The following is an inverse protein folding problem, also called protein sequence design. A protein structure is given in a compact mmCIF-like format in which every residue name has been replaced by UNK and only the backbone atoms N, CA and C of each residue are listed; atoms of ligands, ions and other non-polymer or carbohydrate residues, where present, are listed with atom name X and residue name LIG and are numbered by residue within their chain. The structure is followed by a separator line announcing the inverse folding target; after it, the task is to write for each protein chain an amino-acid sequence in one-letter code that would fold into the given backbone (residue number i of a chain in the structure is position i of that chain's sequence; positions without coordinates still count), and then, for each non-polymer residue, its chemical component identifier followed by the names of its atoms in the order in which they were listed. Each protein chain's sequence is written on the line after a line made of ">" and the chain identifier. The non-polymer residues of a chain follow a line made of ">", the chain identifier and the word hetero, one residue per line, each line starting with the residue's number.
data_IF_098564905153
#
_entry.id   IF_098564905153
#
_cell.length_a   1.000
_cell.length_b   1.000
_cell.length_c   1.000
_cell.angle_alpha   90.00
_cell.angle_beta   90.00
_cell.angle_gamma   90.00
#
_symmetry.space_group_name_H-M   'P 1'
#
loop_
_entity.id
_entity.type
_entity.pdbx_description
1 polymer ?
#
# COMPACT_ATOMS: atom_id res chain seq x y z
N UNK A 1 -22.82 41.47 -34.49
CA UNK A 1 -21.74 41.61 -33.72
C UNK A 1 -21.22 40.08 -33.67
N UNK A 2 -19.82 40.44 -33.25
CA UNK A 2 -19.22 38.80 -32.77
C UNK A 2 -18.83 38.92 -31.45
N UNK A 3 -19.53 37.98 -30.50
CA UNK A 3 -19.02 37.60 -29.26
C UNK A 3 -18.36 36.79 -28.69
N UNK A 4 -17.36 37.05 -27.95
CA UNK A 4 -16.72 36.12 -27.26
C UNK A 4 -17.07 35.32 -25.95
N UNK A 5 -17.20 34.32 -25.70
CA UNK A 5 -17.23 33.97 -24.35
C UNK A 5 -16.29 32.97 -23.14
N UNK A 6 -16.13 33.45 -22.63
CA UNK A 6 -14.62 32.69 -21.48
C UNK A 6 -15.38 31.62 -20.57
N UNK A 7 -15.73 30.68 -20.36
CA UNK A 7 -16.15 30.18 -19.28
C UNK A 7 -14.88 29.79 -18.33
N UNK A 8 -15.26 29.34 -16.88
CA UNK A 8 -13.97 29.19 -15.90
C UNK A 8 -14.65 27.99 -15.34
N UNK A 9 -14.01 26.83 -15.59
CA UNK A 9 -14.31 25.45 -15.55
C UNK A 9 -13.43 25.09 -14.62
N UNK A 10 -12.13 25.49 -14.38
CA UNK A 10 -11.38 25.50 -13.07
C UNK A 10 -12.07 24.51 -11.96
N UNK A 11 -12.74 25.33 -11.18
CA UNK A 11 -13.86 24.04 -9.95
C UNK A 11 -14.40 23.00 -10.31
N UNK A 12 -14.84 23.08 -11.32
CA UNK A 12 -15.39 21.29 -11.86
C UNK A 12 -14.02 20.19 -11.54
N UNK A 13 -12.98 21.03 -12.65
CA UNK A 13 -11.82 20.50 -12.38
C UNK A 13 -10.83 20.01 -11.01
N UNK A 14 -11.09 21.05 -10.67
CA UNK A 14 -10.55 20.67 -9.06
C UNK A 14 -11.63 19.29 -8.37
N UNK A 15 -13.07 19.32 -8.51
CA UNK A 15 -13.56 18.69 -7.95
C UNK A 15 -13.16 17.38 -8.63
N UNK A 16 -13.21 17.34 -10.08
CA UNK A 16 -12.91 15.95 -10.59
C UNK A 16 -11.10 14.82 -9.98
N UNK A 17 -9.93 16.20 -10.07
CA UNK A 17 -9.04 16.06 -9.66
C UNK A 17 -9.01 15.34 -8.08
N UNK A 18 -9.92 16.09 -6.84
CA UNK A 18 -10.05 15.55 -5.81
C UNK A 18 -10.54 14.30 -5.76
N UNK A 19 -11.92 14.27 -6.64
CA UNK A 19 -12.11 12.56 -6.54
C UNK A 19 -11.43 11.02 -7.45
N UNK A 20 -10.25 11.88 -8.36
CA UNK A 20 -9.43 10.63 -8.59
C UNK A 20 -8.61 10.53 -7.46
N UNK A 21 -7.82 11.20 -7.12
CA UNK A 21 -6.51 11.50 -6.35
C UNK A 21 -7.06 10.46 -4.85
N UNK A 22 -8.12 11.00 -4.79
CA UNK A 22 -9.30 9.99 -3.54
C UNK A 22 -9.43 8.25 -4.02
N UNK A 23 -10.55 8.10 -4.65
CA UNK A 23 -9.85 6.72 -5.30
C UNK A 23 -8.26 5.89 -5.71
N UNK A 24 -7.14 6.60 -5.88
CA UNK A 24 -5.97 6.33 -5.95
C UNK A 24 -5.64 5.97 -4.74
N UNK A 25 -5.64 6.75 -4.13
CA UNK A 25 -5.47 6.84 -1.97
C UNK A 25 -5.66 5.76 -1.77
N UNK A 26 -7.22 5.30 -1.93
CA UNK A 26 -8.15 3.88 -1.43
C UNK A 26 -7.78 3.14 -2.09
N UNK A 27 -8.01 3.00 -3.10
CA UNK A 27 -7.11 1.61 -3.62
C UNK A 27 -6.02 1.20 -3.66
N UNK A 28 -5.23 2.16 -3.58
CA UNK A 28 -3.69 2.11 -3.30
C UNK A 28 -3.66 1.18 -1.65
N UNK A 29 -3.76 1.87 -1.00
CA UNK A 29 -3.89 1.37 0.27
C UNK A 29 -4.51 -0.55 0.77
N UNK A 30 -5.88 0.06 0.23
CA UNK A 30 -6.20 -1.63 -0.32
C UNK A 30 -5.01 -2.69 -0.63
N UNK A 31 -4.77 -1.96 -2.18
CA UNK A 31 -3.76 -2.94 -2.77
C UNK A 31 -2.00 -3.63 -2.38
N UNK A 32 -1.91 -2.14 -1.41
CA UNK A 32 -0.43 -2.43 -0.58
C UNK A 32 -1.39 -3.50 0.60
N UNK A 33 -2.04 -3.53 1.15
CA UNK A 33 -2.72 -4.31 1.95
C UNK A 33 -2.47 -5.78 1.42
N UNK A 34 -3.39 -6.13 0.62
CA UNK A 34 -3.19 -6.78 -0.26
C UNK A 34 -1.48 -7.67 -0.61
N UNK A 35 -0.93 -6.72 -1.08
CA UNK A 35 0.48 -7.54 -1.44
C UNK A 35 1.50 -7.84 0.10
N UNK A 36 0.77 -6.77 0.90
CA UNK A 36 1.78 -7.07 2.08
C UNK A 36 1.56 -8.47 2.23
N UNK A 37 -0.04 -8.68 2.45
CA UNK A 37 -0.30 -10.33 3.06
C UNK A 37 0.27 -11.33 1.92
N UNK A 38 0.31 -11.13 0.73
CA UNK A 38 1.14 -12.11 -0.48
C UNK A 38 2.53 -12.13 -0.14
N UNK A 39 3.10 -11.09 0.18
CA UNK A 39 4.50 -11.14 0.74
C UNK A 39 4.59 -12.30 1.78
N UNK A 40 4.00 -12.47 2.96
CA UNK A 40 4.08 -13.04 3.97
C UNK A 40 3.85 -14.40 3.25
N UNK A 41 3.41 -14.78 2.04
CA UNK A 41 3.06 -16.78 2.03
C UNK A 41 3.79 -16.90 0.78
N UNK A 42 4.91 -15.85 1.09
CA UNK A 42 6.31 -16.25 -0.29
C UNK A 42 7.17 -17.37 0.69
N UNK A 43 7.90 -17.95 -0.14
CA UNK A 43 9.07 -19.12 0.18
C UNK A 43 10.30 -17.94 1.15
N UNK A 44 10.70 -18.41 2.38
CA UNK A 44 11.79 -18.42 3.23
C UNK A 44 12.82 -18.86 3.46
N UNK A 45 13.96 -18.75 3.93
CA UNK A 45 15.31 -19.31 3.75
C UNK A 45 15.78 -19.50 4.95
N UNK A 46 15.64 -18.74 6.02
CA UNK A 46 15.96 -19.13 7.30
C UNK A 46 16.27 -20.26 7.97
N UNK A 47 16.40 -20.30 9.11
CA UNK A 47 16.14 -21.36 10.34
C UNK A 47 15.08 -22.01 10.04
N UNK A 48 15.74 -23.79 9.94
CA UNK A 48 14.40 -24.28 10.02
C UNK A 48 14.17 -24.90 11.77
N UNK A 49 12.38 -24.79 11.67
CA UNK A 49 11.69 -24.90 13.22
C UNK A 49 11.00 -26.09 13.38
N UNK A 50 11.42 -27.59 13.47
CA UNK A 50 10.61 -28.43 12.43
C UNK A 50 10.38 -28.45 10.83
N UNK A 51 9.08 -28.14 10.89
CA UNK A 51 8.62 -28.46 9.36
C UNK A 51 8.22 -26.84 9.18
N UNK A 52 8.48 -25.53 9.73
CA UNK A 52 8.23 -24.25 9.64
C UNK A 52 9.41 -23.79 9.38
N UNK A 53 9.67 -23.34 7.81
CA UNK A 53 10.92 -22.19 7.85
C UNK A 53 10.76 -20.93 7.65
N UNK A 54 11.57 -20.22 9.06
CA UNK A 54 11.54 -18.85 9.31
C UNK A 54 12.16 -18.07 8.31
N UNK A 55 11.76 -16.50 8.40
CA UNK A 55 12.63 -15.85 7.33
C UNK A 55 14.46 -15.47 7.82
N UNK A 56 14.74 -15.39 7.08
CA UNK A 56 16.20 -14.73 6.73
C UNK A 56 16.14 -12.95 6.94
N UNK A 57 17.34 -12.77 6.98
CA UNK A 57 17.38 -11.42 7.19
C UNK A 57 17.34 -10.42 5.81
N UNK A 58 17.09 -9.94 5.37
CA UNK A 58 15.97 -9.11 3.94
C UNK A 58 14.94 -9.33 3.49
N UNK A 59 14.70 -10.53 4.09
CA UNK A 59 13.16 -11.49 3.49
C UNK A 59 12.00 -10.46 4.17
N UNK A 60 10.48 -11.03 3.48
CA UNK A 60 9.24 -10.72 4.32
C UNK A 60 9.29 -11.13 5.49
N UNK A 61 8.50 -11.01 6.72
CA UNK A 61 8.46 -12.18 8.19
C UNK A 61 7.70 -12.99 7.17
N UNK A 62 8.35 -14.46 7.89
CA UNK A 62 7.40 -15.40 7.79
C UNK A 62 6.36 -15.53 8.91
N UNK A 63 4.86 -16.29 7.91
CA UNK A 63 3.91 -16.53 9.06
C UNK A 63 4.06 -17.69 9.99
N UNK A 64 3.92 -18.10 10.56
CA UNK A 64 3.63 -19.36 11.69
C UNK A 64 2.63 -19.73 12.34
N UNK A 65 1.96 -18.41 13.08
CA UNK A 65 0.46 -18.63 13.61
C UNK A 65 -0.62 -17.87 12.97
N UNK A 66 0.16 -16.92 11.88
CA UNK A 66 -1.26 -16.43 11.07
C UNK A 66 -1.29 -15.05 12.29
N UNK A 67 -0.72 -14.91 13.01
CA UNK A 67 -1.36 -13.52 13.93
C UNK A 67 -1.11 -12.49 13.25
N UNK A 68 0.32 -11.91 12.53
CA UNK A 68 0.52 -10.81 12.12
C UNK A 68 -0.15 -10.75 10.78
N UNK A 69 -0.49 -11.66 9.74
CA UNK A 69 -1.14 -11.48 8.62
C UNK A 69 -2.33 -11.51 9.14
N UNK A 70 -2.87 -11.99 10.00
CA UNK A 70 -4.53 -11.21 10.43
C UNK A 70 -4.59 -9.88 10.91
N UNK A 71 -3.88 -9.43 11.64
CA UNK A 71 -3.30 -8.05 11.97
C UNK A 71 -3.51 -7.14 11.13
N UNK A 72 -3.15 -7.48 9.97
CA UNK A 72 -3.11 -6.24 8.50
C UNK A 72 -4.65 -6.10 8.24
N UNK A 73 -4.49 -4.50 8.45
CA UNK A 73 -5.72 -3.55 8.41
C UNK A 73 -5.61 -2.39 7.41
N UNK A 74 -6.44 -2.29 6.85
CA UNK A 74 -6.62 -0.57 5.86
C UNK A 74 -7.47 0.05 6.82
N UNK A 75 -6.88 1.34 7.54
CA UNK A 75 -7.50 2.60 7.94
C UNK A 75 -7.95 3.34 7.31
N UNK A 76 -9.22 4.01 7.39
CA UNK A 76 -9.41 5.11 6.45
C UNK A 76 -9.44 6.33 7.23
N UNK A 77 -8.89 7.11 6.89
CA UNK A 77 -8.15 8.06 7.00
C UNK A 77 -9.23 9.53 6.35
N UNK A 78 -8.55 10.57 5.67
CA UNK A 78 -9.38 11.38 5.17
C UNK A 78 -9.81 10.67 3.58
N UNK A 79 -10.70 11.81 2.70
CA UNK A 79 -10.79 11.93 1.41
C UNK A 79 -9.22 11.37 0.57
N UNK A 80 -8.37 12.42 0.60
CA UNK A 80 -6.86 12.22 0.36
C UNK A 80 -5.49 11.37 1.59
N UNK A 81 -6.08 10.89 2.44
CA UNK A 81 -5.02 10.08 3.18
C UNK A 81 -6.57 8.68 3.24
N UNK A 82 -5.21 7.77 3.49
CA UNK A 82 -5.17 6.37 3.97
C UNK A 82 -4.55 5.69 4.56
N UNK A 83 -4.45 4.97 5.63
CA UNK A 83 -3.12 3.92 6.44
C UNK A 83 -3.49 2.59 6.34
N UNK A 84 -2.65 2.19 6.14
CA UNK A 84 -2.76 0.54 6.34
C UNK A 84 -1.57 -0.02 7.11
N UNK A 85 -1.79 -1.02 8.12
CA UNK A 85 -0.36 -1.52 8.95
C UNK A 85 -0.95 -2.77 9.65
N UNK A 86 -0.65 -3.20 10.64
CA UNK A 86 -0.56 -4.21 11.09
C UNK A 86 -0.77 -3.78 12.88
N UNK A 87 -1.40 -4.46 13.34
CA UNK A 87 -1.77 -4.60 15.40
C UNK A 87 -1.65 -5.37 15.47
N UNK A 88 -0.28 -6.15 15.59
CA UNK A 88 0.58 -6.68 16.02
C UNK A 88 1.43 -6.01 16.63
N UNK A 89 2.05 -6.25 18.27
CA UNK A 89 2.59 -5.32 19.03
C UNK A 89 4.37 -5.31 18.67
N UNK A 90 4.98 -6.46 17.62
CA UNK A 90 6.17 -6.95 17.38
C UNK A 90 6.40 -6.62 16.02
N UNK A 91 5.29 -6.11 15.10
CA UNK A 91 5.72 -5.45 13.72
C UNK A 91 7.09 -4.93 13.99
N UNK A 92 6.76 -3.68 14.29
CA UNK A 92 8.01 -2.72 14.75
C UNK A 92 9.15 -3.43 14.88
N UNK A 93 9.19 -4.28 15.41
CA UNK A 93 10.28 -4.90 15.83
C UNK A 93 11.44 -5.73 14.54
N UNK A 94 10.28 -6.36 14.13
CA UNK A 94 10.87 -6.99 12.71
C UNK A 94 11.09 -6.17 11.35
N UNK A 95 10.11 -4.90 11.10
CA UNK A 95 10.59 -3.78 10.35
C UNK A 95 11.73 -3.20 10.56
N UNK A 96 12.23 -2.73 11.56
CA UNK A 96 13.07 -2.23 12.00
C UNK A 96 14.37 -2.33 12.74
N UNK A 97 14.09 -3.84 13.68
CA UNK A 97 14.96 -3.92 14.30
C UNK A 97 16.02 -5.44 14.05
N UNK A 98 15.30 -6.31 13.33
CA UNK A 98 15.58 -7.70 13.13
C UNK A 98 15.81 -7.84 11.73
N UNK A 99 15.75 -6.78 10.52
CA UNK A 99 15.70 -6.43 9.39
C UNK A 99 14.73 -7.86 8.82
N UNK A 100 13.81 -7.84 8.88
CA UNK A 100 12.77 -8.55 7.99
C UNK A 100 11.23 -7.77 7.65
N UNK A 101 11.73 -6.68 7.10
CA UNK A 101 10.74 -5.82 6.00
C UNK A 101 9.92 -6.33 5.50
N UNK A 102 8.69 -5.82 6.16
CA UNK A 102 7.35 -6.13 4.77
C UNK A 102 7.23 -5.13 4.03
N UNK A 103 6.55 -3.82 5.30
CA UNK A 103 6.06 -2.62 4.60
C UNK A 103 7.12 -1.70 3.30
N UNK A 104 8.08 -1.69 4.28
CA UNK A 104 9.01 -0.84 3.46
C UNK A 104 9.69 -1.66 1.98
N UNK A 105 9.65 -3.13 2.11
CA UNK A 105 9.91 -3.75 0.76
C UNK A 105 8.84 -4.12 0.04
N UNK A 106 7.60 -4.01 0.89
CA UNK A 106 6.54 -3.98 -0.71
C UNK A 106 5.88 -2.60 -1.22
N UNK A 107 6.01 -1.82 -0.38
CA UNK A 107 6.51 -0.30 -0.81
C UNK A 107 7.12 0.02 -1.83
N UNK A 108 8.42 -0.11 -1.91
CA UNK A 108 9.31 -0.10 -2.58
C UNK A 108 9.15 -0.80 -4.03
N UNK A 109 8.81 -2.23 -3.87
CA UNK A 109 8.36 -2.95 -4.81
C UNK A 109 7.20 -2.22 -5.69
N UNK A 110 5.75 -1.90 -5.18
CA UNK A 110 4.99 -1.28 -5.64
C UNK A 110 5.05 -0.12 -6.51
N UNK A 111 5.90 0.74 -5.82
CA UNK A 111 5.64 2.05 -6.22
C UNK A 111 5.94 2.53 -7.69
N UNK A 112 6.28 1.77 -8.87
CA UNK A 112 6.50 1.63 -10.24
C UNK A 112 4.88 1.29 -10.75
N UNK A 113 4.24 0.47 -10.01
CA UNK A 113 2.64 0.34 -10.45
C UNK A 113 1.27 1.35 -10.23
N UNK A 114 1.90 2.14 -8.81
CA UNK A 114 1.17 2.91 -8.24
C UNK A 114 1.30 4.51 -8.98
N UNK A 115 2.66 4.74 -9.25
CA UNK A 115 3.21 5.73 -10.14
C UNK A 115 1.90 5.95 -11.22
N UNK A 116 2.15 4.83 -11.78
CA UNK A 116 1.82 4.07 -13.31
C UNK A 116 -0.50 4.61 -12.97
N UNK A 117 -0.56 3.94 -12.17
CA UNK A 117 -1.91 3.97 -11.41
C UNK A 117 -2.30 5.53 -11.23
N UNK A 118 -1.63 6.57 -10.76
CA UNK A 118 -1.87 7.66 -10.53
C UNK A 118 -2.03 8.31 -11.98
N UNK A 119 -1.30 8.00 -12.98
CA UNK A 119 -0.85 8.81 -14.05
C UNK A 119 -2.46 8.63 -15.03
N UNK A 120 -2.39 7.24 -14.49
CA UNK A 120 -3.99 6.86 -15.68
C UNK A 120 -5.29 7.42 -15.10
N UNK A 121 -5.12 7.73 -13.83
CA UNK A 121 -6.42 8.41 -12.89
C UNK A 121 -5.94 10.23 -13.50
N UNK A 122 -4.96 10.22 -13.54
CA UNK A 122 -5.09 11.67 -13.97
C UNK A 122 -5.48 11.75 -15.28
N UNK A 123 -4.43 11.05 -16.47
CA UNK A 123 -5.32 10.92 -17.69
C UNK A 123 -6.82 10.97 -18.07
N UNK A 124 -7.39 10.02 -17.12
CA UNK A 124 -8.82 10.09 -17.12
C UNK A 124 -9.70 11.56 -16.88
N UNK A 125 -9.09 12.27 -16.54
CA UNK A 125 -9.38 13.37 -16.27
C UNK A 125 -10.13 14.47 -17.06
#
# INVERSE_FOLDING_TARGET
>A
MIETRIENHIPELFQKLEAAVSRFVQTSAADLGEAARAAMGGPRSGRLYGSHQASAPGESPASRSGKYLSGIEVLEGSSLEAKVGASVSYAPILEYGLNRPLWSKTLTEMLPTLEAKLADEIAGL
#
